data_IF_070061708361
#
_entry.id   IF_070061708361
#
_cell.length_a   1.000
_cell.length_b   1.000
_cell.length_c   1.000
_cell.angle_alpha   90.00
_cell.angle_beta   90.00
_cell.angle_gamma   90.00
#
_symmetry.space_group_name_H-M   'P 1'
#
loop_
_entity.id
_entity.type
_entity.pdbx_description
1 polymer ?
#
# COMPACT_ATOMS: atom_id res chain seq x y z
N UNK A 1 9.78 39.03 -8.54
CA UNK A 1 8.54 39.15 -9.56
C UNK A 1 7.26 39.13 -8.99
N UNK A 2 6.50 39.27 -8.69
CA UNK A 2 5.22 38.99 -7.46
C UNK A 2 4.22 39.13 -8.75
N UNK A 3 3.91 37.98 -8.74
CA UNK A 3 1.99 38.23 -9.41
C UNK A 3 1.71 37.19 -8.74
N UNK A 4 0.38 38.10 -7.70
CA UNK A 4 -0.75 38.40 -6.82
C UNK A 4 -2.19 38.44 -8.05
N UNK A 5 -2.64 36.99 -7.79
CA UNK A 5 -4.06 37.32 -8.63
C UNK A 5 -4.97 36.45 -7.49
N UNK A 6 -5.80 37.77 -6.94
CA UNK A 6 -6.92 36.80 -5.79
C UNK A 6 -8.12 36.27 -6.45
N UNK A 7 -8.99 35.59 -5.54
CA UNK A 7 -10.22 35.00 -5.77
C UNK A 7 -10.44 34.04 -6.08
N UNK A 8 -11.13 33.19 -5.48
CA UNK A 8 -12.85 32.44 -5.62
C UNK A 8 -13.14 31.82 -4.32
N UNK A 9 -13.90 31.91 -3.52
CA UNK A 9 -14.01 31.47 -2.12
C UNK A 9 -14.40 30.07 -2.18
N UNK A 10 -13.57 28.90 -2.48
CA UNK A 10 -14.13 27.79 -2.03
C UNK A 10 -13.59 27.52 -0.39
N UNK A 11 -14.43 27.20 0.48
CA UNK A 11 -14.13 26.39 1.91
C UNK A 11 -13.36 25.27 1.33
N UNK A 12 -12.11 25.59 0.94
CA UNK A 12 -10.87 24.54 1.17
C UNK A 12 -11.01 24.67 2.90
N UNK A 13 -11.45 23.34 3.30
CA UNK A 13 -11.19 22.72 4.35
C UNK A 13 -9.57 22.06 4.16
N UNK A 14 -8.65 23.39 4.25
CA UNK A 14 -7.53 22.74 4.56
C UNK A 14 -7.29 22.28 5.80
N UNK A 15 -7.86 20.81 5.70
CA UNK A 15 -7.18 19.79 6.92
C UNK A 15 -6.15 20.07 6.88
N UNK A 16 -5.55 21.05 7.90
CA UNK A 16 -4.68 20.59 8.94
C UNK A 16 -4.53 19.54 9.32
N UNK A 17 -3.55 18.30 8.91
CA UNK A 17 -2.97 17.45 9.62
C UNK A 17 -2.24 17.51 10.76
N UNK A 18 -3.04 17.87 11.45
CA UNK A 18 -2.46 18.06 13.00
C UNK A 18 -1.83 16.30 13.06
N UNK A 19 -0.20 16.44 12.40
CA UNK A 19 0.54 15.38 12.59
C UNK A 19 -0.17 14.74 13.29
N UNK A 20 -0.85 13.34 12.79
CA UNK A 20 -0.61 12.40 13.78
C UNK A 20 0.21 11.79 14.55
N UNK A 21 -0.37 11.50 16.05
CA UNK A 21 0.69 10.84 16.87
C UNK A 21 1.12 9.66 16.82
N UNK A 22 2.09 9.24 15.58
CA UNK A 22 1.76 7.48 15.36
C UNK A 22 2.62 6.89 16.69
N UNK A 23 3.13 7.63 17.65
CA UNK A 23 3.05 6.84 19.04
C UNK A 23 2.34 7.03 19.96
N UNK A 24 1.14 7.27 19.52
CA UNK A 24 0.06 6.86 20.34
C UNK A 24 -0.24 5.10 20.05
N UNK A 25 -0.51 4.68 21.77
CA UNK A 25 -0.24 3.59 22.07
C UNK A 25 -1.82 2.78 21.74
N UNK A 26 -2.73 3.63 21.27
CA UNK A 26 -3.92 2.97 21.01
C UNK A 26 -4.04 3.12 19.11
N UNK A 27 -3.47 3.52 18.76
CA UNK A 27 -2.80 3.16 17.20
C UNK A 27 -2.00 1.63 17.41
N UNK A 28 -0.94 1.55 17.99
CA UNK A 28 -0.10 0.09 17.98
C UNK A 28 -0.52 -0.47 19.62
N UNK A 29 -1.21 -1.15 19.56
CA UNK A 29 -0.81 -1.63 21.48
C UNK A 29 0.00 -2.65 21.30
N UNK A 30 1.10 -2.01 22.30
CA UNK A 30 2.43 -2.86 22.34
C UNK A 30 3.36 -3.06 21.28
N UNK A 31 3.32 -2.44 19.96
CA UNK A 31 3.91 -2.73 18.57
C UNK A 31 4.51 -1.25 18.49
N UNK A 32 5.63 -1.68 17.64
CA UNK A 32 6.14 -0.26 17.43
C UNK A 32 5.54 -0.05 16.05
N UNK A 33 5.03 1.70 15.67
CA UNK A 33 4.70 2.04 14.84
C UNK A 33 5.28 2.12 13.98
N UNK A 34 5.36 2.21 12.44
CA UNK A 34 6.68 2.65 11.77
C UNK A 34 6.97 4.29 11.64
N UNK A 35 5.93 5.14 11.78
CA UNK A 35 6.36 6.48 11.50
C UNK A 35 6.46 6.88 13.19
N UNK A 36 6.33 6.59 14.17
CA UNK A 36 6.81 6.56 15.72
C UNK A 36 8.57 6.73 15.51
N UNK A 37 8.74 8.16 16.15
CA UNK A 37 10.14 8.58 16.03
C UNK A 37 11.11 8.29 15.22
N UNK A 38 10.09 8.08 13.85
CA UNK A 38 11.00 7.83 12.92
C UNK A 38 10.85 9.41 12.05
N UNK A 39 12.07 9.93 11.63
CA UNK A 39 12.88 11.26 11.01
C UNK A 39 12.36 10.71 9.54
N UNK A 40 12.54 9.90 9.01
CA UNK A 40 12.52 9.89 7.35
C UNK A 40 13.49 8.98 6.75
N UNK A 41 15.03 9.24 7.96
CA UNK A 41 16.16 8.72 7.18
C UNK A 41 16.55 7.69 6.59
N UNK A 42 17.18 6.97 5.65
CA UNK A 42 17.18 5.70 5.22
C UNK A 42 18.02 4.58 6.29
N UNK A 43 17.52 3.57 6.07
CA UNK A 43 18.05 2.78 7.42
C UNK A 43 19.28 2.34 7.22
N UNK A 44 19.90 1.43 8.03
CA UNK A 44 21.89 0.76 7.68
C UNK A 44 21.35 -0.32 7.02
N UNK A 45 20.11 -1.01 6.43
CA UNK A 45 20.40 -1.94 5.16
C UNK A 45 20.23 -1.04 3.85
N UNK A 46 20.01 0.11 3.74
CA UNK A 46 20.29 0.86 2.77
C UNK A 46 21.70 0.85 2.00
N UNK A 47 21.88 0.60 0.76
CA UNK A 47 23.06 0.75 0.11
C UNK A 47 23.14 2.34 -0.33
N UNK A 48 24.62 2.60 -0.04
CA UNK A 48 24.69 4.16 -0.56
C UNK A 48 24.27 5.02 -1.56
N UNK A 49 23.75 4.60 -3.05
CA UNK A 49 23.07 4.55 -3.43
C UNK A 49 21.43 4.65 -3.67
N UNK A 50 21.05 5.03 -2.21
CA UNK A 50 19.44 4.92 -2.41
C UNK A 50 18.60 6.11 -2.81
N UNK A 51 17.76 6.01 -3.19
CA UNK A 51 16.67 6.87 -3.91
C UNK A 51 15.20 6.83 -3.57
N UNK A 52 14.66 7.57 -2.77
CA UNK A 52 13.14 7.28 -2.95
C UNK A 52 12.56 7.89 -3.88
N UNK A 53 11.68 7.31 -4.48
CA UNK A 53 10.77 7.88 -5.54
C UNK A 53 9.34 7.87 -5.01
N UNK A 54 9.06 9.37 -5.40
CA UNK A 54 7.79 9.80 -5.36
C UNK A 54 6.66 9.46 -6.43
N UNK A 55 5.73 8.62 -6.53
CA UNK A 55 4.94 8.77 -7.07
C UNK A 55 3.74 9.71 -8.11
N UNK A 56 4.10 10.29 -9.21
CA UNK A 56 3.20 11.35 -9.21
C UNK A 56 1.99 10.94 -9.56
N UNK A 57 0.64 11.78 -10.22
CA UNK A 57 -0.37 11.33 -10.30
C UNK A 57 -0.24 10.44 -11.14
N UNK A 58 -0.35 10.45 -12.57
CA UNK A 58 0.05 9.76 -13.31
C UNK A 58 0.12 7.91 -12.54
N UNK A 59 0.91 8.17 -11.99
CA UNK A 59 1.72 6.58 -11.60
C UNK A 59 0.58 5.90 -10.29
N UNK A 60 0.21 7.33 -9.82
CA UNK A 60 -0.97 6.28 -8.97
C UNK A 60 -2.32 6.65 -9.56
N UNK A 61 -2.70 6.91 -10.35
CA UNK A 61 -3.77 6.60 -11.17
C UNK A 61 -3.76 5.41 -11.82
N UNK A 62 -2.60 4.98 -12.09
CA UNK A 62 -2.52 3.52 -12.77
C UNK A 62 -1.99 2.19 -11.71
N UNK A 63 -1.65 2.65 -10.58
CA UNK A 63 -1.82 1.60 -9.42
C UNK A 63 -3.11 1.33 -9.05
N UNK A 64 -3.64 2.11 -9.03
CA UNK A 64 -5.46 2.15 -8.50
C UNK A 64 -5.97 1.40 -9.68
N UNK A 65 -6.13 1.75 -11.05
CA UNK A 65 -6.93 1.37 -11.94
C UNK A 65 -5.91 -0.24 -12.36
N UNK A 66 -5.02 -0.49 -12.31
CA UNK A 66 -4.39 -2.09 -12.21
C UNK A 66 -5.06 -2.52 -11.09
N UNK A 67 -4.88 -2.25 -9.49
CA UNK A 67 -5.65 -2.82 -8.34
C UNK A 67 -7.35 -2.86 -8.89
N UNK A 68 -7.77 -1.93 -9.61
CA UNK A 68 -9.52 -1.83 -9.21
C UNK A 68 -9.81 -2.92 -10.57
N UNK A 69 -8.70 -3.37 -11.79
CA UNK A 69 -9.42 -3.93 -12.61
C UNK A 69 -9.03 -5.35 -12.12
N UNK A 70 -8.18 -6.11 -11.44
CA UNK A 70 -7.55 -7.51 -11.09
C UNK A 70 -9.13 -7.25 -9.92
N UNK A 71 -9.59 -6.77 -9.18
CA UNK A 71 -10.71 -6.94 -8.07
C UNK A 71 -12.16 -7.25 -8.53
N UNK A 72 -12.26 -6.20 -9.86
CA UNK A 72 -13.12 -6.06 -10.67
C UNK A 72 -13.29 -7.47 -11.12
N UNK A 73 -11.98 -8.41 -11.70
CA UNK A 73 -12.13 -9.37 -12.27
C UNK A 73 -12.45 -10.84 -11.63
N UNK A 74 -11.15 -10.36 -10.48
CA UNK A 74 -11.94 -11.38 -9.03
C UNK A 74 -13.54 -11.46 -8.88
N UNK A 75 -14.52 -10.14 -8.49
CA UNK A 75 -15.73 -9.92 -8.46
C UNK A 75 -16.62 -10.74 -9.47
N UNK A 76 -16.25 -10.88 -10.61
CA UNK A 76 -17.19 -11.86 -12.07
C UNK A 76 -16.88 -13.25 -11.41
N UNK A 77 -16.23 -13.76 -10.60
CA UNK A 77 -15.98 -15.01 -10.43
C UNK A 77 -14.98 -15.48 -11.57
N UNK A 78 -13.59 -15.11 -11.47
CA UNK A 78 -12.71 -15.81 -12.15
C UNK A 78 -12.14 -16.69 -11.22
N UNK A 79 -11.03 -17.46 -11.85
CA UNK A 79 -10.48 -18.89 -11.65
C UNK A 79 -11.53 -19.64 -10.51
N UNK A 80 -12.73 -20.08 -10.61
CA UNK A 80 -13.38 -20.72 -9.81
C UNK A 80 -14.04 -20.21 -9.10
N UNK A 81 -13.86 -18.62 -8.32
CA UNK A 81 -14.03 -18.29 -7.44
C UNK A 81 -15.21 -17.80 -7.41
N UNK A 82 -16.27 -17.59 -6.70
CA UNK A 82 -17.63 -17.27 -6.37
C UNK A 82 -17.85 -15.81 -6.85
N UNK A 83 -18.76 -15.09 -7.32
CA UNK A 83 -18.93 -13.64 -7.70
C UNK A 83 -18.96 -13.32 -6.51
N UNK A 84 -18.35 -11.94 -6.24
CA UNK A 84 -18.71 -10.61 -4.83
C UNK A 84 -19.91 -10.15 -5.09
N UNK A 85 -20.94 -10.12 -4.09
CA UNK A 85 -21.86 -9.60 -3.70
C UNK A 85 -21.59 -7.91 -4.22
N UNK A 86 -20.51 -7.78 -3.11
CA UNK A 86 -19.89 -6.26 -3.07
C UNK A 86 -18.68 -6.34 -2.99
N UNK A 87 -17.71 -5.49 -4.22
CA UNK A 87 -16.49 -5.51 -4.01
C UNK A 87 -16.24 -4.05 -4.39
N UNK A 88 -15.88 -2.68 -3.48
CA UNK A 88 -16.35 -1.55 -4.04
C UNK A 88 -14.86 -1.02 -4.83
N UNK A 89 -14.68 0.06 -5.64
CA UNK A 89 -13.50 0.60 -6.02
C UNK A 89 -12.05 0.66 -4.88
N UNK A 90 -11.45 0.73 -4.73
CA UNK A 90 -10.19 1.70 -4.35
C UNK A 90 -9.93 2.72 -4.51
N UNK A 91 -9.64 3.53 -3.46
CA UNK A 91 -8.78 4.56 -3.85
C UNK A 91 -7.43 5.19 -3.23
N UNK A 92 -6.92 5.85 -3.36
CA UNK A 92 -5.23 6.28 -3.07
C UNK A 92 -5.64 7.39 -1.96
N UNK A 93 -4.95 6.88 -0.96
CA UNK A 93 -4.71 7.71 0.39
C UNK A 93 -3.64 7.98 0.89
N UNK A 94 -3.19 9.28 0.79
CA UNK A 94 -1.79 10.06 0.99
C UNK A 94 -1.25 9.46 2.61
N UNK A 95 -1.90 9.56 3.56
CA UNK A 95 -1.59 8.84 4.58
C UNK A 95 -0.95 7.89 4.49
N UNK A 96 -1.64 6.69 3.70
CA UNK A 96 -1.31 5.60 3.51
C UNK A 96 0.13 4.97 2.66
N UNK A 97 0.26 6.38 1.66
CA UNK A 97 1.39 6.73 0.94
C UNK A 97 3.05 6.63 1.28
N UNK A 98 2.70 8.06 2.57
CA UNK A 98 3.72 8.60 3.63
C UNK A 98 3.88 6.86 4.21
N UNK A 99 3.36 6.19 5.20
CA UNK A 99 3.41 5.64 5.69
C UNK A 99 4.45 3.84 5.09
N UNK A 100 3.56 3.77 3.83
CA UNK A 100 4.38 3.03 2.70
C UNK A 100 5.99 3.43 2.09
N UNK A 101 6.23 4.96 2.25
CA UNK A 101 7.61 5.90 2.05
C UNK A 101 8.70 5.31 3.42
N UNK A 102 7.72 5.71 4.29
CA UNK A 102 8.72 4.93 5.48
C UNK A 102 9.51 3.89 5.68
N UNK A 103 8.08 2.96 5.38
CA UNK A 103 8.45 1.68 5.36
C UNK A 103 9.70 1.39 4.06
N UNK A 104 9.34 1.78 3.25
CA UNK A 104 10.50 1.14 2.03
C UNK A 104 11.85 1.78 1.98
N UNK A 105 12.02 3.07 2.71
CA UNK A 105 13.15 3.86 3.34
C UNK A 105 14.01 2.43 4.54
N UNK A 106 13.88 1.56 4.92
CA UNK A 106 14.14 0.94 5.55
C UNK A 106 15.20 -0.20 5.01
N UNK A 107 14.74 -0.30 3.96
CA UNK A 107 15.31 -1.63 2.45
C UNK A 107 14.82 -2.92 3.07
N UNK A 108 13.70 -3.31 4.21
CA UNK A 108 13.93 -4.23 4.65
C UNK A 108 12.81 -5.14 4.16
N UNK A 109 12.83 -6.04 3.66
CA UNK A 109 11.31 -6.70 2.44
C UNK A 109 11.28 -7.66 3.78
N UNK A 110 10.07 -7.12 4.69
CA UNK A 110 9.65 -7.79 5.56
C UNK A 110 8.98 -6.70 6.44
N UNK A 111 7.05 -7.38 6.46
CA UNK A 111 6.43 -6.54 7.04
C UNK A 111 6.56 -5.13 8.12
N UNK A 112 6.69 -4.46 8.53
CA UNK A 112 7.02 -3.58 9.51
C UNK A 112 5.67 -4.00 10.74
N UNK A 113 6.03 -3.77 12.26
CA UNK A 113 5.33 -4.07 13.03
C UNK A 113 3.82 -3.65 12.92
N UNK A 114 3.63 -2.38 12.77
CA UNK A 114 2.08 -1.50 12.67
C UNK A 114 2.31 -0.38 11.63
N UNK A 115 0.74 -0.23 11.22
CA UNK A 115 0.79 1.01 10.33
C UNK A 115 -0.37 1.45 10.55
N UNK A 116 -0.91 1.21 11.04
CA UNK A 116 -2.34 1.78 11.55
C UNK A 116 -2.67 3.56 11.60
N UNK A 117 -3.70 3.74 11.27
CA UNK A 117 -3.75 5.22 11.36
C UNK A 117 -5.34 5.09 11.96
N UNK A 118 -5.86 6.21 12.52
CA UNK A 118 -6.61 6.75 13.36
C UNK A 118 -8.16 6.33 12.35
N UNK A 119 -8.05 6.38 11.04
CA UNK A 119 -8.86 6.19 9.84
C UNK A 119 -8.50 4.29 9.65
N UNK A 120 -7.88 3.94 9.99
CA UNK A 120 -7.52 2.29 9.25
C UNK A 120 -6.84 1.97 10.51
N UNK A 121 -7.49 1.09 10.97
CA UNK A 121 -6.54 0.94 12.25
C UNK A 121 -6.50 -0.69 12.17
N UNK A 122 -6.31 -1.51 11.29
CA UNK A 122 -5.88 -2.52 10.61
C UNK A 122 -5.37 -2.85 9.60
N UNK A 123 -4.59 -2.09 9.40
CA UNK A 123 -4.01 -1.49 7.54
C UNK A 123 -2.86 -3.07 7.55
N UNK A 124 -3.35 -3.85 6.01
CA UNK A 124 -3.11 -4.54 5.43
C UNK A 124 -1.92 -4.00 4.49
N UNK A 125 -0.86 -4.80 4.25
CA UNK A 125 0.28 -4.30 3.71
C UNK A 125 0.91 -6.17 2.73
N UNK A 126 1.00 -5.32 1.33
CA UNK A 126 2.13 -5.94 0.71
C UNK A 126 3.17 -5.48 0.24
N UNK A 127 4.04 -6.27 -0.10
CA UNK A 127 5.50 -6.24 -0.20
C UNK A 127 5.71 -6.58 -1.77
N UNK A 128 6.46 -5.58 -2.08
CA UNK A 128 7.24 -6.33 -3.71
C UNK A 128 8.71 -6.08 -3.64
N UNK A 129 9.44 -6.95 -3.59
CA UNK A 129 10.84 -6.65 -3.65
C UNK A 129 11.54 -7.03 -4.97
N UNK A 130 12.08 -6.00 -5.79
CA UNK A 130 12.58 -6.44 -7.52
C UNK A 130 14.35 -6.35 -7.02
N UNK A 131 15.07 -7.25 -7.76
CA UNK A 131 16.68 -7.31 -7.95
C UNK A 131 16.91 -7.60 -9.17
N UNK A 132 17.82 -6.39 -9.72
CA UNK A 132 18.08 -6.67 -11.24
C UNK A 132 19.49 -5.61 -11.48
N UNK A 133 20.57 -5.86 -12.35
CA UNK A 133 21.57 -5.37 -12.73
C UNK A 133 21.12 -3.45 -13.46
N UNK A 134 20.04 -3.32 -13.28
CA UNK A 134 18.89 -2.22 -13.66
C UNK A 134 18.18 -1.66 -13.10
N UNK A 135 17.70 -0.22 -12.89
CA UNK A 135 16.32 0.03 -12.59
C UNK A 135 15.01 -0.05 -13.78
N UNK A 136 14.42 -0.78 -13.90
CA UNK A 136 13.26 -1.05 -15.01
C UNK A 136 12.42 0.19 -15.46
N UNK A 137 11.10 0.38 -15.99
CA UNK A 137 10.53 1.56 -15.93
C UNK A 137 9.62 1.42 -14.79
N UNK A 138 9.44 2.28 -13.85
CA UNK A 138 8.57 2.19 -13.21
C UNK A 138 6.67 1.62 -13.37
N UNK A 139 6.41 1.54 -14.39
CA UNK A 139 5.45 1.15 -14.63
C UNK A 139 5.53 -0.56 -14.79
N UNK A 140 6.43 -1.08 -15.73
CA UNK A 140 7.03 -2.57 -15.30
C UNK A 140 7.04 -3.08 -14.10
N UNK A 141 7.82 -2.37 -12.85
CA UNK A 141 7.58 -2.30 -11.84
C UNK A 141 6.22 -3.23 -10.91
N UNK A 142 5.63 -2.15 -11.59
CA UNK A 142 4.21 -2.20 -10.58
C UNK A 142 3.57 -2.82 -11.13
N UNK A 143 3.50 -3.49 -12.83
CA UNK A 143 3.12 -4.69 -13.15
C UNK A 143 3.49 -5.73 -12.50
N UNK A 144 4.76 -6.04 -12.90
CA UNK A 144 5.59 -7.38 -11.60
C UNK A 144 4.73 -7.24 -10.63
N UNK A 145 4.83 -6.40 -9.72
CA UNK A 145 4.34 -6.46 -8.01
C UNK A 145 2.76 -6.59 -8.38
N UNK A 146 2.31 -6.13 -9.10
CA UNK A 146 0.39 -6.54 -8.66
C UNK A 146 0.30 -8.00 -9.56
N UNK A 147 0.64 -7.88 -10.43
CA UNK A 147 0.89 -9.36 -10.64
C UNK A 147 1.39 -10.99 -10.25
N UNK A 148 2.37 -10.63 -8.80
CA UNK A 148 2.77 -11.15 -8.54
C UNK A 148 1.97 -11.53 -7.27
N UNK A 149 1.29 -10.51 -7.33
CA UNK A 149 -0.11 -10.81 -6.01
C UNK A 149 -0.92 -11.65 -6.39
N UNK A 150 -1.67 -10.85 -7.77
CA UNK A 150 -2.64 -11.44 -8.04
C UNK A 150 -2.35 -12.84 -8.42
N UNK A 151 -1.22 -13.27 -8.66
CA UNK A 151 -0.74 -14.86 -9.77
C UNK A 151 -1.36 -16.10 -8.18
N UNK A 152 -1.21 -15.39 -7.25
CA UNK A 152 -1.73 -16.41 -6.04
C UNK A 152 -2.95 -16.93 -6.40
N UNK A 153 -3.70 -15.51 -6.77
CA UNK A 153 -5.59 -16.42 -7.26
C UNK A 153 -5.08 -18.21 -7.99
N UNK A 154 -4.28 -18.86 -8.51
CA UNK A 154 -4.01 -20.13 -8.64
C UNK A 154 -4.40 -20.72 -8.07
N UNK A 155 -3.89 -20.45 -6.73
CA UNK A 155 -4.38 -21.52 -5.50
C UNK A 155 -5.22 -21.49 -4.51
N UNK A 156 -5.70 -19.91 -4.50
CA UNK A 156 -6.87 -19.72 -3.54
C UNK A 156 -7.78 -21.00 -4.12
N UNK A 157 -8.71 -20.80 -2.50
CA UNK A 157 -9.88 -21.85 -2.95
C UNK A 157 -11.39 -21.35 -2.44
N UNK A 158 -12.77 -21.69 -2.95
CA UNK A 158 -13.35 -20.98 -2.83
C UNK A 158 -13.77 -21.29 -0.54
N UNK A 159 -12.98 -22.29 -0.26
CA UNK A 159 -12.97 -22.13 1.01
C UNK A 159 -12.26 -20.97 1.77
N UNK A 160 -11.36 -20.71 0.99
CA UNK A 160 -10.17 -19.42 1.52
C UNK A 160 -11.12 -18.48 1.82
N UNK A 161 -11.97 -18.20 0.65
CA UNK A 161 -12.99 -16.96 0.50
C UNK A 161 -13.90 -17.10 1.65
N UNK A 162 -14.48 -18.24 1.74
CA UNK A 162 -15.46 -18.70 3.01
C UNK A 162 -14.59 -18.42 4.59
N UNK A 163 -13.96 -18.72 4.82
CA UNK A 163 -13.35 -18.34 5.87
C UNK A 163 -11.52 -18.30 5.52
N UNK A 164 -11.04 -16.84 5.49
CA UNK A 164 -9.87 -16.60 5.36
C UNK A 164 -9.34 -17.54 6.69
N UNK A 165 -7.58 -18.58 6.65
CA UNK A 165 -7.48 -18.93 7.67
C UNK A 165 -6.33 -18.53 8.43
N UNK A 166 -6.48 -18.65 9.58
CA UNK A 166 -5.91 -17.79 10.77
C UNK A 166 -4.71 -18.13 10.91
N UNK A 167 -3.93 -19.26 10.11
CA UNK A 167 -2.54 -19.82 9.87
C UNK A 167 -2.33 -19.64 8.51
N UNK A 168 -1.06 -19.15 8.42
CA UNK A 168 -0.65 -19.02 6.86
C UNK A 168 -1.22 -20.47 6.37
N UNK A 169 -2.10 -20.80 5.53
CA UNK A 169 -1.95 -22.00 4.45
C UNK A 169 -0.90 -22.03 3.92
N UNK A 170 -0.76 -23.79 3.41
CA UNK A 170 0.56 -24.38 2.61
C UNK A 170 1.21 -23.32 1.38
N UNK A 171 -0.03 -22.11 1.09
CA UNK A 171 0.51 -21.55 -0.20
C UNK A 171 0.70 -19.81 0.49
N UNK A 172 1.36 -18.95 -0.13
CA UNK A 172 1.08 -17.62 0.09
C UNK A 172 -0.61 -17.38 -0.66
N UNK A 173 -1.53 -16.70 -0.30
CA UNK A 173 -2.45 -16.70 -0.93
C UNK A 173 -2.82 -14.59 0.01
N UNK A 174 -1.49 -14.35 0.88
CA UNK A 174 -1.84 -13.46 1.52
C UNK A 174 -2.07 -12.39 1.15
N UNK A 175 -0.80 -11.95 -0.36
CA UNK A 175 -0.96 -10.88 -1.58
C UNK A 175 -1.79 -10.87 -2.00
N UNK A 176 -2.89 -12.00 -2.41
CA UNK A 176 -4.04 -11.82 -2.86
C UNK A 176 -5.43 -11.58 -2.21
N UNK A 177 -5.91 -12.28 -1.09
CA UNK A 177 -6.93 -11.98 -0.46
C UNK A 177 -6.92 -10.85 1.00
#
# INVERSE_FOLDING_TARGET
>A
MIVSTSALIGNLLCSTALGENYCDPDLCPQLSHIACNNNGDYGPSCGADVETIIFGQSLVDYIVDSINTKRNETAGGTHGLPKAVRMPLVTWDDELEELAILHTKTCVSAHDKCRNTKRFRYSGQNVYKYTSNGVPLFEELIDDAINAWYDEEDIVKVSDIASYPLRKPSGFIGHYA
#
